data_IF_799988031837
#
_entry.id   IF_799988031837
#
_cell.length_a   1.000
_cell.length_b   1.000
_cell.length_c   1.000
_cell.angle_alpha   90.00
_cell.angle_beta   90.00
_cell.angle_gamma   90.00
#
_symmetry.space_group_name_H-M   'P 1'
#
loop_
_entity.id
_entity.type
_entity.pdbx_description
1 polymer ?
#
# COMPACT_ATOMS: atom_id res chain seq x y z
N UNK A 1 20.39 -47.25 -10.14
CA UNK A 1 20.70 -46.94 -9.04
C UNK A 1 20.52 -44.98 -8.87
N UNK A 2 21.60 -44.44 -9.98
CA UNK A 2 21.65 -43.36 -9.90
C UNK A 2 20.60 -42.32 -10.16
N UNK A 3 19.47 -42.95 -11.06
CA UNK A 3 18.79 -41.99 -11.53
C UNK A 3 16.96 -42.30 -10.38
N UNK A 4 17.63 -43.34 -9.22
CA UNK A 4 16.25 -42.82 -8.46
C UNK A 4 16.93 -42.44 -6.98
N UNK A 5 18.12 -42.25 -6.74
CA UNK A 5 18.29 -40.93 -5.78
C UNK A 5 18.01 -39.65 -6.22
N UNK A 6 17.70 -39.54 -7.30
CA UNK A 6 17.34 -37.81 -7.75
C UNK A 6 16.29 -37.99 -7.86
N UNK A 7 15.53 -38.75 -8.27
CA UNK A 7 13.69 -38.51 -7.94
C UNK A 7 13.31 -38.77 -6.69
N UNK A 8 14.14 -38.96 -5.75
CA UNK A 8 13.94 -39.34 -4.06
C UNK A 8 14.43 -37.73 -3.58
N UNK A 9 15.48 -37.38 -3.47
CA UNK A 9 15.09 -35.86 -3.61
C UNK A 9 14.93 -34.84 -4.21
N UNK A 10 14.42 -35.02 -5.32
CA UNK A 10 13.54 -34.01 -5.86
C UNK A 10 12.46 -34.21 -5.04
N UNK A 11 11.39 -35.21 -4.85
CA UNK A 11 10.44 -35.29 -3.90
C UNK A 11 10.18 -34.59 -2.57
N UNK A 12 11.22 -34.89 -2.16
CA UNK A 12 11.55 -34.47 -0.49
C UNK A 12 11.64 -32.71 -0.33
N UNK A 13 12.38 -32.45 -1.37
CA UNK A 13 12.75 -30.99 -1.56
C UNK A 13 11.42 -30.49 -1.71
N UNK A 14 10.33 -30.66 -2.82
CA UNK A 14 9.22 -30.36 -3.00
C UNK A 14 7.97 -30.77 -1.87
N UNK A 15 8.18 -31.87 -1.03
CA UNK A 15 7.55 -31.83 -0.11
C UNK A 15 7.55 -30.72 0.77
N UNK A 16 9.05 -30.47 1.45
CA UNK A 16 9.53 -29.62 2.35
C UNK A 16 9.38 -28.21 1.70
N UNK A 17 8.84 -27.98 0.65
CA UNK A 17 8.69 -26.55 0.26
C UNK A 17 7.11 -26.18 0.17
N UNK A 18 6.14 -27.61 0.20
CA UNK A 18 4.73 -27.69 0.27
C UNK A 18 4.89 -27.56 1.69
N UNK A 19 5.53 -28.17 2.62
CA UNK A 19 5.06 -28.16 3.92
C UNK A 19 5.91 -26.81 4.21
N UNK A 20 6.11 -26.11 4.09
CA UNK A 20 7.11 -24.51 4.71
C UNK A 20 5.73 -23.86 3.87
N UNK A 21 5.16 -23.77 2.96
CA UNK A 21 3.83 -22.86 2.59
C UNK A 21 2.99 -23.31 3.12
N UNK A 22 2.58 -24.98 3.19
CA UNK A 22 0.92 -24.81 4.58
C UNK A 22 1.78 -24.22 6.07
N UNK A 23 2.98 -24.48 5.88
CA UNK A 23 3.45 -24.00 7.80
C UNK A 23 3.18 -22.36 7.78
N UNK A 24 3.46 -21.45 7.01
CA UNK A 24 3.82 -20.41 6.77
C UNK A 24 1.97 -19.37 6.72
N UNK A 25 1.43 -20.18 6.09
CA UNK A 25 0.13 -19.89 6.01
C UNK A 25 -0.44 -20.09 6.79
N UNK A 26 -1.04 -21.21 7.47
CA UNK A 26 -1.48 -21.80 9.03
C UNK A 26 -0.69 -20.92 9.74
N UNK A 27 0.79 -20.56 9.81
CA UNK A 27 1.41 -19.56 11.45
C UNK A 27 0.76 -18.57 11.12
N UNK A 28 0.44 -17.59 9.80
CA UNK A 28 -0.29 -16.44 9.78
C UNK A 28 -1.31 -16.48 10.17
N UNK A 29 -2.70 -17.45 9.76
CA UNK A 29 -3.72 -17.36 10.65
C UNK A 29 -3.77 -18.01 11.61
N UNK A 30 -2.80 -18.58 12.15
CA UNK A 30 -2.62 -19.24 13.84
C UNK A 30 -2.43 -17.88 14.52
N UNK A 31 -0.85 -17.55 14.29
CA UNK A 31 -0.81 -15.71 14.90
C UNK A 31 -1.76 -14.84 14.91
N UNK A 32 -2.58 -14.88 13.75
CA UNK A 32 -3.56 -13.95 13.97
C UNK A 32 -4.98 -14.24 14.93
N UNK A 33 -5.36 -15.63 14.91
CA UNK A 33 -6.20 -16.24 15.65
C UNK A 33 -6.21 -16.26 17.61
N UNK A 34 -4.67 -16.56 17.47
CA UNK A 34 -4.08 -16.87 19.10
C UNK A 34 -3.54 -15.59 19.66
N UNK A 35 -3.03 -14.08 18.61
CA UNK A 35 -2.84 -13.11 19.18
C UNK A 35 -4.20 -12.39 19.68
N UNK A 36 -5.25 -12.24 18.71
CA UNK A 36 -6.40 -11.93 19.17
C UNK A 36 -7.26 -12.38 20.23
N UNK A 37 -7.07 -14.09 20.54
CA UNK A 37 -7.58 -14.35 21.11
C UNK A 37 -7.06 -14.44 22.61
N UNK A 38 -5.75 -14.05 22.51
CA UNK A 38 -4.67 -13.73 23.80
C UNK A 38 -4.76 -12.21 24.30
N UNK A 39 -5.77 -11.13 23.24
CA UNK A 39 -5.61 -9.97 23.66
C UNK A 39 -7.17 -9.71 24.03
N UNK A 40 -7.81 -11.01 24.00
CA UNK A 40 -9.37 -10.86 24.74
C UNK A 40 -9.50 -11.43 25.57
N UNK A 41 -8.06 -12.36 25.90
CA UNK A 41 -8.72 -12.98 27.27
C UNK A 41 -7.75 -12.53 28.27
N UNK A 42 -6.92 -11.44 28.55
CA UNK A 42 -5.85 -10.76 29.44
C UNK A 42 -5.80 -9.37 28.97
N UNK A 43 -6.69 -8.94 29.55
CA UNK A 43 -6.19 -7.13 29.07
C UNK A 43 -4.72 -6.65 30.47
N UNK A 44 -4.56 -7.24 30.81
CA UNK A 44 -3.40 -6.99 32.02
C UNK A 44 -2.19 -7.16 31.20
N UNK A 45 -2.05 -7.92 30.00
CA UNK A 45 -0.36 -8.93 29.87
C UNK A 45 0.15 -7.45 28.82
N UNK A 46 0.11 -6.44 29.09
CA UNK A 46 0.82 -5.60 28.57
C UNK A 46 1.95 -5.50 28.85
N UNK A 47 3.01 -6.26 28.98
CA UNK A 47 4.27 -6.42 29.24
C UNK A 47 4.66 -4.92 29.57
N UNK A 48 5.92 -4.62 29.97
CA UNK A 48 6.37 -3.92 30.78
C UNK A 48 6.95 -2.32 29.96
N UNK A 49 6.09 -1.90 31.45
CA UNK A 49 5.89 -0.03 31.10
C UNK A 49 6.71 0.86 30.80
N UNK A 50 7.78 0.72 30.06
CA UNK A 50 8.84 1.70 29.85
C UNK A 50 8.99 2.21 28.93
N UNK A 51 8.64 1.87 27.52
CA UNK A 51 8.24 2.71 26.44
C UNK A 51 7.10 3.53 26.06
N UNK A 52 5.85 2.54 26.73
CA UNK A 52 4.64 3.09 26.42
C UNK A 52 3.83 4.64 26.31
N UNK A 53 4.38 5.16 27.51
CA UNK A 53 4.01 6.25 28.04
C UNK A 53 4.21 7.47 27.24
N UNK A 54 5.60 7.01 27.16
CA UNK A 54 6.60 8.49 26.23
C UNK A 54 6.17 8.42 24.41
N UNK A 55 5.46 7.80 24.04
CA UNK A 55 5.13 7.16 22.50
C UNK A 55 3.96 8.00 22.43
N UNK A 56 3.10 7.59 23.58
CA UNK A 56 1.43 8.26 24.00
C UNK A 56 1.59 9.92 23.84
N UNK A 57 2.54 10.57 25.05
CA UNK A 57 3.07 11.46 24.94
C UNK A 57 3.07 12.49 23.82
N UNK A 58 3.20 12.30 22.53
CA UNK A 58 3.47 13.03 21.14
C UNK A 58 2.39 12.39 20.53
N UNK A 59 1.38 11.32 20.73
CA UNK A 59 0.57 11.52 19.92
C UNK A 59 -0.53 12.80 19.48
N UNK A 60 -0.52 13.50 18.70
CA UNK A 60 -1.51 14.33 18.66
C UNK A 60 -3.64 14.21 18.37
N UNK A 61 -3.51 12.12 18.11
CA UNK A 61 -4.84 11.82 18.18
C UNK A 61 -5.30 11.44 19.32
N UNK A 62 -6.60 11.97 19.86
CA UNK A 62 -7.89 11.49 20.93
C UNK A 62 -7.57 10.58 20.98
N UNK A 63 -7.73 9.49 21.77
CA UNK A 63 -7.93 8.03 21.50
C UNK A 63 -9.38 7.84 22.59
N UNK A 64 -10.10 6.77 21.83
CA UNK A 64 -11.73 6.53 22.34
C UNK A 64 -12.22 7.40 23.06
N UNK A 65 -13.23 8.40 22.24
CA UNK A 65 -14.34 8.85 22.78
C UNK A 65 -15.61 8.27 23.07
N UNK A 66 -16.00 7.72 23.86
CA UNK A 66 -17.44 7.50 23.91
C UNK A 66 -18.59 8.25 23.12
N UNK A 67 -19.69 7.22 22.60
CA UNK A 67 -20.74 8.31 21.46
C UNK A 67 -21.08 9.63 21.97
N UNK A 68 -21.63 10.01 23.36
CA UNK A 68 -21.73 10.81 23.96
C UNK A 68 -20.76 11.84 23.95
N UNK A 69 -19.18 11.78 24.38
CA UNK A 69 -17.93 12.38 24.04
C UNK A 69 -17.82 13.01 22.51
N UNK A 70 -18.04 11.99 21.14
CA UNK A 70 -17.94 12.26 20.09
C UNK A 70 -19.14 13.32 19.43
N UNK A 71 -20.29 13.11 20.13
CA UNK A 71 -21.25 14.97 19.63
C UNK A 71 -20.40 15.53 20.54
N UNK A 72 -19.86 15.76 21.61
CA UNK A 72 -19.16 16.80 22.09
C UNK A 72 -17.78 17.43 21.33
N UNK A 73 -17.25 16.84 20.91
CA UNK A 73 -16.02 16.79 19.77
C UNK A 73 -16.25 17.11 18.62
N UNK A 74 -17.26 17.22 18.20
CA UNK A 74 -17.30 17.56 16.97
C UNK A 74 -18.49 18.91 16.97
N UNK A 75 -19.00 18.67 18.13
CA UNK A 75 -20.05 20.24 18.13
C UNK A 75 -21.65 19.99 17.60
N UNK A 76 -21.35 18.85 16.53
CA UNK A 76 -22.63 18.52 15.67
C UNK A 76 -22.56 16.86 16.15
N UNK A 77 -24.15 16.35 15.41
CA UNK A 77 -23.43 14.99 14.92
C UNK A 77 -22.67 14.76 13.72
N UNK A 78 -22.39 13.49 13.75
CA UNK A 78 -20.92 13.18 12.73
C UNK A 78 -22.08 12.66 11.08
N UNK A 79 -23.36 12.96 10.95
CA UNK A 79 -24.25 12.89 10.26
C UNK A 79 -24.21 14.06 9.66
N UNK A 80 -23.84 15.31 10.38
CA UNK A 80 -23.85 16.70 9.56
C UNK A 80 -22.79 17.26 9.17
N UNK A 81 -21.34 16.40 8.65
CA UNK A 81 -20.28 16.66 8.49
C UNK A 81 -20.19 16.20 7.01
N UNK A 82 -19.27 17.02 6.06
CA UNK A 82 -18.78 16.72 4.97
C UNK A 82 -18.56 15.66 4.40
N UNK A 83 -19.06 14.81 3.34
CA UNK A 83 -18.72 13.73 3.55
C UNK A 83 -17.65 13.25 3.04
N UNK A 84 -15.89 12.73 3.58
CA UNK A 84 -14.79 12.32 3.00
C UNK A 84 -14.52 11.97 1.52
N UNK A 85 -14.25 12.74 1.10
CA UNK A 85 -13.69 12.80 -0.47
C UNK A 85 -12.29 13.36 -0.85
N UNK A 86 -11.64 12.69 -1.85
CA UNK A 86 -10.50 13.37 -2.39
C UNK A 86 -9.99 15.00 -2.17
N UNK A 87 -11.13 15.77 -2.33
CA UNK A 87 -11.12 17.50 -2.54
C UNK A 87 -10.95 17.53 -1.32
N UNK A 88 -11.86 17.33 -0.18
CA UNK A 88 -11.48 17.72 0.86
C UNK A 88 -9.79 17.35 1.56
N UNK A 89 -9.52 16.20 1.43
CA UNK A 89 -8.19 16.00 1.52
C UNK A 89 -6.88 16.41 0.81
N UNK A 90 -7.20 16.42 -0.26
CA UNK A 90 -6.55 17.67 -1.10
C UNK A 90 -6.31 19.06 -0.52
N UNK A 91 -7.55 19.75 -0.06
CA UNK A 91 -7.86 20.85 0.00
C UNK A 91 -7.16 21.20 1.67
N UNK A 92 -7.25 19.93 2.45
CA UNK A 92 -6.32 20.25 3.80
C UNK A 92 -4.76 20.21 3.72
N UNK A 93 -4.33 19.38 2.49
CA UNK A 93 -2.85 19.49 2.28
C UNK A 93 -2.88 20.89 1.83
N UNK A 94 -3.45 21.43 1.23
CA UNK A 94 -3.37 22.73 0.46
C UNK A 94 -3.82 23.88 1.75
N UNK A 95 -3.98 23.70 2.72
CA UNK A 95 -4.81 24.53 3.80
C UNK A 95 -3.66 24.79 4.51
N UNK A 96 -2.83 23.33 4.72
CA UNK A 96 -2.28 23.25 6.28
C UNK A 96 -0.72 22.63 5.75
N UNK A 97 -0.40 22.22 4.77
CA UNK A 97 0.57 22.13 3.94
C UNK A 97 1.38 20.42 4.79
N UNK A 98 0.17 19.39 5.32
CA UNK A 98 0.13 18.29 6.17
C UNK A 98 -0.85 17.46 5.27
N UNK A 99 -0.80 16.25 5.48
CA UNK A 99 -2.35 15.32 5.13
C UNK A 99 -2.98 15.30 6.02
N UNK A 100 -4.24 15.05 6.25
CA UNK A 100 -5.07 15.41 7.13
C UNK A 100 -4.97 13.79 8.30
N UNK A 101 -4.62 13.73 9.51
CA UNK A 101 -5.03 12.80 10.23
C UNK A 101 -5.30 13.38 12.15
N UNK A 102 -5.88 14.14 12.21
CA UNK A 102 -6.81 14.55 13.08
C UNK A 102 -8.06 13.92 12.94
N UNK A 103 -8.28 13.54 14.10
CA UNK A 103 -9.26 12.83 14.07
C UNK A 103 -9.95 11.70 15.58
N UNK A 104 -10.56 11.12 15.35
CA UNK A 104 -11.50 9.71 16.75
C UNK A 104 -10.98 8.95 16.27
N UNK A 105 -10.82 7.92 16.74
CA UNK A 105 -11.14 6.25 16.81
C UNK A 105 -12.21 6.18 17.63
N UNK A 106 -13.19 5.73 17.07
CA UNK A 106 -14.60 5.41 17.57
C UNK A 106 -14.42 3.80 17.65
N UNK A 107 -14.50 3.35 19.22
CA UNK A 107 -14.60 1.45 19.51
C UNK A 107 -15.70 1.48 18.88
N UNK A 108 -16.43 0.13 18.55
CA UNK A 108 -17.62 -0.66 18.41
C UNK A 108 -18.33 -0.17 19.90
N UNK A 109 -19.27 -0.98 19.81
CA UNK A 109 -20.37 -0.46 20.83
C UNK A 109 -19.84 -1.89 22.01
N UNK A 110 -19.86 -2.86 21.77
CA UNK A 110 -19.55 -4.16 22.03
C UNK A 110 -17.81 -3.96 22.59
N UNK A 111 -17.31 -3.11 22.97
CA UNK A 111 -16.21 -2.95 23.74
C UNK A 111 -14.92 -3.57 23.54
N UNK A 112 -15.12 -4.60 22.24
CA UNK A 112 -13.30 -4.83 21.71
C UNK A 112 -12.73 -3.95 21.23
N UNK A 113 -11.53 -3.36 21.67
CA UNK A 113 -10.92 -2.20 20.79
C UNK A 113 -10.18 -2.56 19.88
N UNK A 114 -9.68 -3.36 19.24
CA UNK A 114 -8.51 -3.60 18.60
C UNK A 114 -8.69 -4.26 17.40
N UNK A 115 -10.09 -4.49 16.87
CA UNK A 115 -10.41 -5.26 15.68
C UNK A 115 -11.19 -4.63 14.71
N UNK A 116 -12.39 -3.37 14.86
CA UNK A 116 -13.27 -3.25 14.25
C UNK A 116 -13.48 -1.60 14.57
N UNK A 117 -12.20 -0.70 15.15
CA UNK A 117 -12.44 0.41 15.51
C UNK A 117 -12.36 1.40 13.98
N UNK A 118 -13.53 2.30 14.13
CA UNK A 118 -13.18 3.51 12.78
C UNK A 118 -12.55 4.38 13.55
N UNK A 119 -11.92 5.26 12.36
CA UNK A 119 -10.78 6.93 12.26
C UNK A 119 -11.90 7.64 11.76
N UNK A 120 -12.69 8.79 12.66
CA UNK A 120 -12.86 9.67 11.91
C UNK A 120 -12.19 10.89 11.81
N UNK A 121 -11.74 11.32 11.16
CA UNK A 121 -11.14 12.23 10.38
C UNK A 121 -11.66 13.80 10.84
N UNK A 122 -10.88 14.52 11.29
CA UNK A 122 -11.50 15.87 12.11
C UNK A 122 -12.40 16.93 10.79
N UNK A 123 -13.53 16.83 10.75
CA UNK A 123 -14.45 17.98 9.69
C UNK A 123 -14.69 17.10 8.45
N UNK A 124 -14.41 15.37 8.05
CA UNK A 124 -15.62 14.79 7.14
C UNK A 124 -15.67 13.83 7.84
N UNK A 125 -16.85 13.11 7.50
CA UNK A 125 -17.19 11.52 7.51
C UNK A 125 -17.58 10.72 6.62
N UNK A 126 -16.99 9.21 6.21
CA UNK A 126 -17.63 8.84 5.50
C UNK A 126 -17.96 7.20 6.45
N UNK A 127 -19.05 6.95 5.10
CA UNK A 127 -19.33 5.38 5.64
C UNK A 127 -18.78 4.46 4.80
N UNK A 128 -17.94 3.33 5.79
CA UNK A 128 -17.24 2.48 4.95
C UNK A 128 -18.20 1.18 4.24
N UNK A 129 -17.30 0.81 2.92
CA UNK A 129 -18.03 0.05 1.98
C UNK A 129 -17.94 -0.91 3.11
N UNK A 130 -19.46 -1.51 3.38
CA UNK A 130 -19.57 -2.88 4.02
C UNK A 130 -20.09 -4.18 2.92
N UNK A 131 -19.91 -5.23 3.21
CA UNK A 131 -20.75 -6.43 2.70
C UNK A 131 -21.55 -6.53 1.78
N UNK A 132 -21.79 -6.68 0.75
CA UNK A 132 -23.30 -6.35 0.04
C UNK A 132 -23.63 -5.05 -0.38
N UNK A 133 -22.98 -3.96 -0.76
CA UNK A 133 -22.94 -2.33 -1.09
C UNK A 133 -22.56 -2.56 -2.51
N UNK A 134 -24.06 -2.60 -3.17
CA UNK A 134 -23.93 -2.81 -4.75
C UNK A 134 -23.35 -1.17 -4.81
N UNK A 135 -22.84 -0.18 -4.19
CA UNK A 135 -22.71 1.03 -4.30
C UNK A 135 -21.08 0.99 -5.08
N UNK A 136 -20.24 0.00 -4.72
CA UNK A 136 -19.04 -0.18 -5.09
C UNK A 136 -19.11 -0.22 -6.50
N UNK A 137 -19.69 -0.96 -7.26
CA UNK A 137 -20.01 -1.48 -8.92
C UNK A 137 -20.76 -0.52 -9.85
N UNK A 138 -21.32 0.08 -8.88
CA UNK A 138 -22.47 1.46 -9.49
C UNK A 138 -21.23 2.42 -9.81
N UNK A 139 -20.13 2.77 -8.20
CA UNK A 139 -19.57 3.81 -8.51
C UNK A 139 -18.17 3.69 -9.56
N UNK A 140 -17.72 2.48 -9.49
CA UNK A 140 -16.67 1.86 -10.85
C UNK A 140 -17.38 1.95 -12.39
N UNK A 141 -18.67 2.05 -12.34
CA UNK A 141 -18.72 2.18 -13.47
C UNK A 141 -19.37 3.79 -14.20
N UNK A 142 -19.70 4.10 -12.75
CA UNK A 142 -20.04 6.15 -13.34
C UNK A 142 -18.62 6.40 -13.29
N UNK A 143 -17.26 5.85 -12.55
CA UNK A 143 -16.54 6.36 -12.84
C UNK A 143 -15.34 5.41 -13.87
N UNK A 144 -15.61 4.95 -14.44
CA UNK A 144 -15.24 4.33 -15.45
C UNK A 144 -13.74 3.48 -14.89
N UNK A 145 -13.71 2.58 -13.86
CA UNK A 145 -12.54 2.17 -12.84
C UNK A 145 -12.99 0.80 -13.45
N UNK A 146 -11.97 0.32 -14.67
CA UNK A 146 -11.73 -1.20 -14.66
C UNK A 146 -10.10 -1.85 -14.56
N UNK A 147 -9.10 -0.53 -14.56
CA UNK A 147 -7.87 -1.17 -14.08
C UNK A 147 -7.61 -0.36 -12.50
N UNK A 148 -7.18 -1.27 -12.22
CA UNK A 148 -6.15 -0.50 -10.21
C UNK A 148 -4.63 -1.28 -10.14
N UNK A 149 -3.73 -0.53 -10.41
CA UNK A 149 -2.62 -0.63 -10.05
C UNK A 149 -2.20 -0.28 -8.62
N UNK A 150 -1.15 -1.08 -7.91
CA UNK A 150 -0.46 -0.35 -7.15
C UNK A 150 0.56 -0.75 -6.60
N UNK A 151 1.20 0.21 -6.20
CA UNK A 151 2.38 0.18 -6.45
C UNK A 151 3.91 0.45 -5.24
N UNK A 152 4.52 0.06 -4.80
CA UNK A 152 5.01 0.00 -3.41
C UNK A 152 6.13 -1.34 -3.08
N UNK A 153 6.49 -1.06 -1.74
CA UNK A 153 6.66 -2.47 -0.93
C UNK A 153 5.78 -3.31 -0.11
N UNK A 154 6.53 -4.27 0.59
CA UNK A 154 5.39 -5.56 0.96
C UNK A 154 3.72 -4.90 1.78
N UNK A 155 4.02 -3.61 2.12
CA UNK A 155 3.21 -2.72 3.15
C UNK A 155 2.34 -2.16 1.66
N UNK A 156 2.62 -2.11 0.65
CA UNK A 156 1.65 -2.03 -0.78
C UNK A 156 1.06 -3.24 -1.56
N UNK A 157 1.71 -4.35 -1.21
CA UNK A 157 1.36 -5.83 -1.79
C UNK A 157 0.31 -6.33 -0.73
N UNK A 158 0.27 -5.89 1.04
CA UNK A 158 -0.56 -6.74 1.77
C UNK A 158 -1.47 -5.91 1.91
N UNK A 159 -1.42 -4.53 1.18
CA UNK A 159 -3.03 -3.52 0.55
C UNK A 159 -3.72 -4.44 -0.25
N UNK A 160 -2.96 -4.33 -1.11
CA UNK A 160 -3.55 -4.63 -2.43
C UNK A 160 -4.41 -6.40 -2.03
N UNK A 161 -3.50 -7.26 -1.55
CA UNK A 161 -4.57 -8.33 -1.42
C UNK A 161 -5.24 -8.55 -0.10
N UNK A 162 -5.52 -7.31 0.11
CA UNK A 162 -6.77 -7.15 1.17
C UNK A 162 -7.46 -6.44 0.05
N UNK A 163 -7.55 -5.30 -0.77
CA UNK A 163 -8.11 -4.96 -1.34
C UNK A 163 -8.91 -6.45 -2.65
N UNK A 164 -7.94 -7.16 -2.73
CA UNK A 164 -8.45 -8.15 -3.62
C UNK A 164 -9.82 -9.32 -2.74
N UNK A 165 -9.06 -9.24 -1.69
CA UNK A 165 -10.09 -9.49 -0.61
C UNK A 165 -11.70 -9.28 -0.45
N UNK A 166 -11.58 -8.21 -0.27
CA UNK A 166 -12.67 -7.37 -0.60
C UNK A 166 -13.62 -7.13 -1.61
N UNK A 167 -12.80 -7.69 -2.90
CA UNK A 167 -13.47 -7.39 -4.30
C UNK A 167 -13.91 -9.09 -3.97
N UNK A 168 -13.75 -9.95 -3.75
CA UNK A 168 -14.17 -11.44 -3.08
C UNK A 168 -14.89 -11.48 -2.51
N UNK A 169 -15.25 -11.23 -1.08
CA UNK A 169 -16.45 -10.42 -0.02
C UNK A 169 -17.25 -10.29 -0.65
N UNK A 170 -17.37 -8.82 -1.89
CA UNK A 170 -18.18 -8.00 -2.28
C UNK A 170 -19.31 -8.76 -3.05
N UNK A 171 -18.51 -9.31 -4.01
CA UNK A 171 -18.99 -9.67 -5.39
C UNK A 171 -19.30 -11.80 -4.88
N UNK A 172 -18.81 -11.96 -3.77
CA UNK A 172 -19.25 -13.43 -3.94
C UNK A 172 -18.35 -14.91 -4.64
N UNK A 173 -17.55 -14.04 -4.96
CA UNK A 173 -16.83 -14.99 -6.22
C UNK A 173 -15.06 -14.70 -6.17
N UNK A 174 -14.44 -15.48 -6.39
CA UNK A 174 -13.07 -15.69 -6.57
C UNK A 174 -12.65 -14.62 -7.91
N UNK A 175 -11.70 -13.61 -6.88
CA UNK A 175 -10.86 -13.16 -8.35
C UNK A 175 -9.92 -14.32 -8.97
N UNK A 176 -9.58 -14.20 -10.42
CA UNK A 176 -9.16 -15.16 -11.01
C UNK A 176 -7.45 -14.48 -11.72
N UNK A 177 -6.27 -15.26 -11.34
CA UNK A 177 -4.90 -14.88 -11.23
C UNK A 177 -4.90 -14.59 -13.21
N UNK A 178 -4.69 -13.80 -13.20
CA UNK A 178 -4.39 -13.32 -15.02
C UNK A 178 -2.92 -13.53 -15.28
N UNK A 179 -1.74 -13.16 -14.45
CA UNK A 179 -0.50 -13.37 -14.46
C UNK A 179 0.23 -13.07 -13.18
N UNK A 180 1.64 -13.57 -13.43
CA UNK A 180 2.08 -13.75 -12.14
C UNK A 180 3.41 -13.96 -12.67
N UNK A 181 4.16 -13.10 -11.62
CA UNK A 181 5.88 -13.00 -12.07
C UNK A 181 6.53 -14.23 -11.07
N UNK A 182 7.03 -15.23 -11.56
CA UNK A 182 7.39 -16.03 -10.69
C UNK A 182 8.78 -16.21 -9.71
N UNK A 183 9.04 -15.19 -10.55
CA UNK A 183 10.76 -14.81 -9.61
C UNK A 183 11.00 -13.51 -10.11
N UNK A 184 11.64 -12.63 -9.11
CA UNK A 184 12.41 -11.31 -9.46
C UNK A 184 12.92 -11.40 -10.65
N UNK A 185 13.61 -12.33 -11.38
CA UNK A 185 14.48 -12.00 -12.79
C UNK A 185 13.61 -12.13 -14.07
N UNK A 186 12.23 -13.17 -13.96
CA UNK A 186 11.40 -13.41 -14.46
C UNK A 186 10.65 -11.93 -15.73
N UNK A 187 11.60 -11.64 -16.12
CA UNK A 187 11.27 -10.75 -17.14
C UNK A 187 9.73 -10.78 -18.01
N UNK A 188 9.33 -12.05 -18.30
CA UNK A 188 8.25 -12.00 -19.05
C UNK A 188 6.84 -11.37 -18.67
N UNK A 189 6.77 -11.66 -17.65
CA UNK A 189 5.47 -10.73 -17.05
C UNK A 189 5.66 -9.05 -17.64
N UNK A 190 7.22 -8.90 -17.97
CA UNK A 190 7.17 -7.40 -18.26
C UNK A 190 7.39 -7.28 -20.06
N UNK A 191 7.28 -8.38 -20.61
CA UNK A 191 7.45 -8.05 -21.95
C UNK A 191 6.66 -7.71 -22.51
N UNK A 192 7.37 -6.53 -23.31
CA UNK A 192 6.44 -5.54 -24.31
C UNK A 192 7.10 -6.17 -26.03
N UNK A 193 6.12 -6.40 -26.64
CA UNK A 193 6.40 -6.92 -28.38
C UNK A 193 7.42 -5.43 -28.91
N UNK A 194 8.09 -6.13 -29.57
CA UNK A 194 9.14 -5.44 -30.31
C UNK A 194 10.22 -4.62 -29.81
N UNK A 195 10.35 -5.20 -28.53
CA UNK A 195 11.79 -4.97 -27.54
C UNK A 195 12.83 -6.02 -27.93
N UNK A 196 13.04 -6.80 -28.83
CA UNK A 196 13.25 -7.95 -29.00
C UNK A 196 14.75 -7.86 -29.10
N UNK A 197 15.21 -6.62 -29.32
CA UNK A 197 16.82 -6.37 -29.76
C UNK A 197 17.58 -5.71 -28.59
N UNK A 198 16.42 -5.23 -27.58
CA UNK A 198 16.65 -4.49 -26.59
C UNK A 198 17.16 -5.36 -25.54
N UNK A 199 18.60 -4.93 -24.51
CA UNK A 199 18.56 -5.72 -23.65
C UNK A 199 17.53 -5.17 -22.29
N UNK A 200 16.60 -5.77 -22.10
CA UNK A 200 15.72 -5.39 -20.47
C UNK A 200 17.18 -6.09 -19.26
N UNK A 201 17.83 -5.30 -18.91
CA UNK A 201 19.00 -5.69 -17.29
C UNK A 201 18.22 -5.85 -16.77
N UNK A 202 17.56 -7.04 -16.06
CA UNK A 202 17.13 -7.65 -14.70
C UNK A 202 18.31 -7.55 -13.49
N UNK A 203 18.11 -6.72 -12.68
CA UNK A 203 19.13 -7.19 -11.12
C UNK A 203 18.09 -8.24 -10.63
N UNK A 204 18.44 -8.86 -9.87
CA UNK A 204 17.80 -9.82 -8.63
C UNK A 204 17.04 -8.80 -7.66
N UNK A 205 15.98 -8.56 -6.93
CA UNK A 205 15.69 -8.53 -5.84
C UNK A 205 17.12 -8.68 -4.95
N UNK A 206 17.21 -7.76 -4.10
CA UNK A 206 18.21 -7.66 -2.98
C UNK A 206 17.59 -8.76 -1.45
N UNK A 207 16.09 -8.87 -2.00
CA UNK A 207 15.69 -9.04 -0.36
C UNK A 207 14.68 -10.69 -0.61
N UNK A 208 15.30 -11.44 -1.67
CA UNK A 208 14.79 -12.98 -1.67
C UNK A 208 13.49 -13.09 -2.78
N UNK A 209 13.44 -14.07 -3.23
CA UNK A 209 12.73 -14.68 -4.13
C UNK A 209 10.68 -13.67 -4.49
N UNK A 210 10.49 -13.62 -2.80
CA UNK A 210 9.31 -13.71 -2.99
C UNK A 210 8.52 -12.66 -2.45
N UNK A 211 9.51 -11.48 -2.44
CA UNK A 211 9.02 -9.91 -1.89
C UNK A 211 8.82 -8.87 -3.75
N UNK A 212 9.53 -9.63 -4.32
CA UNK A 212 9.20 -8.83 -5.54
C UNK A 212 8.40 -9.73 -6.93
N UNK A 213 7.90 -10.68 -6.38
CA UNK A 213 6.41 -10.81 -7.53
C UNK A 213 5.73 -9.70 -8.03
N UNK A 214 5.51 -9.21 -9.03
CA UNK A 214 4.46 -8.94 -9.79
C UNK A 214 3.54 -9.56 -9.59
N UNK A 215 2.34 -9.15 -9.74
CA UNK A 215 0.76 -10.27 -10.39
C UNK A 215 -0.51 -9.33 -10.72
N UNK A 216 -1.35 -10.19 -11.68
CA UNK A 216 -2.63 -9.44 -11.89
C UNK A 216 -3.61 -10.64 -11.72
N UNK A 217 -4.45 -9.62 -10.96
CA UNK A 217 -6.01 -10.48 -10.82
C UNK A 217 -7.12 -9.86 -11.46
N UNK A 218 -8.02 -10.49 -12.28
CA UNK A 218 -9.31 -10.23 -12.34
C UNK A 218 -9.89 -10.78 -11.35
N UNK A 219 -10.41 -9.24 -11.00
CA UNK A 219 -12.11 -9.70 -10.03
C UNK A 219 -13.29 -9.26 -10.47
N UNK A 220 -14.07 -9.92 -10.39
CA UNK A 220 -15.65 -9.62 -10.37
C UNK A 220 -16.09 -8.71 -10.39
N UNK A 221 -17.09 -7.97 -10.73
CA UNK A 221 -17.73 -6.96 -10.16
C UNK A 221 -19.73 -7.23 -10.69
N UNK A 222 -20.60 -7.45 -9.52
CA UNK A 222 -21.28 -7.66 -9.94
C UNK A 222 -22.30 -5.95 -9.85
N UNK A 223 -23.39 -6.00 -10.95
CA UNK A 223 -24.10 -4.85 -11.38
C UNK A 223 -25.21 -5.46 -10.96
N UNK A 224 -26.25 -4.69 -9.88
CA UNK A 224 -27.51 -5.03 -9.34
C UNK A 224 -27.47 -6.25 -9.18
N UNK A 225 -28.76 -6.17 -8.19
CA UNK A 225 -29.42 -6.99 -7.62
C UNK A 225 -30.24 -7.99 -8.94
N UNK A 226 -30.31 -7.50 -9.82
CA UNK A 226 -31.15 -8.16 -11.21
C UNK A 226 -30.29 -9.21 -12.11
N UNK A 227 -29.12 -9.30 -11.77
CA UNK A 227 -27.99 -10.78 -11.78
C UNK A 227 -27.68 -10.52 -13.31
N UNK A 228 -27.59 -9.67 -13.93
CA UNK A 228 -27.19 -9.56 -15.75
C UNK A 228 -25.78 -8.74 -16.36
N UNK A 229 -25.16 -8.03 -14.99
CA UNK A 229 -23.94 -7.56 -15.69
C UNK A 229 -23.11 -8.06 -15.05
N UNK A 230 -21.96 -9.03 -15.40
CA UNK A 230 -20.96 -9.26 -14.52
C UNK A 230 -19.68 -8.32 -15.66
N UNK A 231 -19.06 -7.62 -14.94
CA UNK A 231 -18.00 -7.24 -15.21
C UNK A 231 -16.59 -7.22 -14.59
N UNK A 232 -15.65 -6.97 -15.01
CA UNK A 232 -14.60 -7.06 -14.34
C UNK A 232 -13.68 -6.19 -13.89
N UNK A 233 -13.03 -6.19 -12.98
CA UNK A 233 -11.67 -4.82 -12.62
C UNK A 233 -10.54 -5.57 -12.86
N UNK A 234 -9.60 -5.23 -13.15
CA UNK A 234 -8.20 -5.59 -13.29
C UNK A 234 -7.28 -4.92 -12.15
N UNK A 235 -7.04 -5.63 -10.96
CA UNK A 235 -6.21 -5.03 -10.04
C UNK A 235 -4.40 -6.04 -10.32
N UNK A 236 -3.66 -5.36 -10.63
CA UNK A 236 -2.45 -5.11 -10.44
C UNK A 236 -1.50 -4.56 -9.40
N UNK A 237 -0.73 -5.61 -8.84
CA UNK A 237 0.52 -5.23 -8.02
C UNK A 237 1.45 -5.27 -8.59
N UNK A 238 2.59 -3.83 -8.61
CA UNK A 238 3.78 -4.08 -9.31
C UNK A 238 5.10 -3.60 -8.30
N UNK A 239 5.47 -4.54 -7.31
CA UNK A 239 6.81 -4.08 -6.14
C UNK A 239 7.88 -2.65 -6.73
N UNK A 240 7.89 -2.03 -5.95
CA UNK A 240 8.51 -0.85 -5.90
C UNK A 240 9.55 -0.53 -4.67
N UNK A 241 10.60 -1.03 -4.17
CA UNK A 241 11.59 -1.17 -3.63
C UNK A 241 12.10 0.37 -3.20
N UNK A 242 12.34 1.32 -4.28
CA UNK A 242 12.81 2.13 -3.92
C UNK A 242 12.13 3.10 -4.89
N UNK A 243 12.47 4.33 -4.60
CA UNK A 243 11.93 5.48 -5.65
C UNK A 243 12.74 5.47 -6.85
N UNK A 244 13.87 5.29 -6.90
CA UNK A 244 14.73 4.60 -8.05
C UNK A 244 15.17 3.34 -7.98
N UNK A 245 14.32 2.80 -8.23
CA UNK A 245 14.48 1.00 -8.34
C UNK A 245 15.11 0.43 -9.41
N UNK A 246 16.54 0.11 -9.26
CA UNK A 246 17.16 -0.39 -10.53
C UNK A 246 17.43 -1.85 -10.41
N UNK A 247 15.75 -2.50 -10.27
CA UNK A 247 15.93 -4.24 -10.94
C UNK A 247 15.47 -4.33 -11.96
N UNK A 248 15.03 -3.29 -12.45
CA UNK A 248 14.88 -3.60 -14.16
C UNK A 248 15.44 -2.26 -15.22
N UNK A 249 15.95 -2.12 -16.13
CA UNK A 249 16.28 -0.62 -16.90
C UNK A 249 16.45 -1.63 -18.47
N UNK A 250 15.85 -0.45 -19.04
CA UNK A 250 16.05 -0.62 -20.87
C UNK A 250 17.54 -0.09 -21.20
N UNK A 251 18.64 -0.54 -21.39
CA UNK A 251 19.20 -0.36 -21.94
C UNK A 251 19.60 -0.49 -23.80
N UNK A 252 19.73 0.60 -24.51
CA UNK A 252 19.64 0.53 -25.78
C UNK A 252 20.94 0.72 -26.35
N UNK A 253 21.10 -0.09 -26.92
CA UNK A 253 22.40 -0.17 -27.80
C UNK A 253 22.50 1.05 -28.49
N UNK A 254 23.27 1.84 -28.43
CA UNK A 254 23.98 3.06 -29.51
C UNK A 254 23.64 3.23 -30.60
N UNK A 255 24.36 2.28 -31.52
CA UNK A 255 23.80 1.58 -32.96
C UNK A 255 22.31 1.44 -33.28
N UNK A 256 21.57 1.31 -32.68
CA UNK A 256 20.42 0.97 -33.17
C UNK A 256 19.37 2.05 -32.39
N UNK A 257 19.74 3.20 -31.53
CA UNK A 257 18.70 4.18 -31.37
C UNK A 257 18.76 5.10 -32.28
N UNK A 258 19.91 5.50 -32.61
CA UNK A 258 19.40 6.06 -34.33
C UNK A 258 18.92 5.43 -35.62
N UNK A 259 18.43 4.31 -35.16
CA UNK A 259 17.47 3.23 -36.74
C UNK A 259 16.47 3.13 -35.56
N UNK A 260 15.73 3.87 -34.55
CA UNK A 260 14.24 3.16 -34.26
C UNK A 260 14.02 4.65 -33.74
N UNK A 261 13.58 5.61 -34.57
CA UNK A 261 12.95 7.24 -34.16
C UNK A 261 11.88 6.61 -32.98
N UNK A 262 12.27 6.90 -31.51
CA UNK A 262 10.77 6.80 -30.52
C UNK A 262 11.40 5.89 -29.46
N UNK A 263 12.53 5.51 -29.60
CA UNK A 263 12.75 4.33 -27.95
C UNK A 263 13.93 5.12 -27.39
N UNK A 264 13.45 5.33 -26.35
CA UNK A 264 13.95 5.95 -24.70
C UNK A 264 14.70 5.00 -23.83
N UNK A 265 16.33 5.09 -23.65
CA UNK A 265 16.57 4.21 -22.36
C UNK A 265 15.44 4.90 -21.24
N UNK A 266 15.85 3.46 -20.37
CA UNK A 266 15.03 3.18 -19.12
C UNK A 266 15.81 2.90 -18.27
N UNK A 267 15.89 4.29 -17.13
CA UNK A 267 17.08 3.87 -16.55
C UNK A 267 16.80 3.42 -14.90
N UNK A 268 15.68 2.86 -14.71
CA UNK A 268 14.74 2.22 -13.88
C UNK A 268 13.64 1.62 -13.28
N UNK A 269 13.03 1.20 -13.02
CA UNK A 269 12.28 0.33 -13.12
C UNK A 269 10.93 0.97 -13.50
N UNK A 270 10.85 2.49 -12.70
CA UNK A 270 9.24 3.27 -12.78
C UNK A 270 9.54 3.96 -14.46
N UNK A 271 10.54 4.74 -15.23
CA UNK A 271 10.91 4.74 -15.97
C UNK A 271 10.50 3.96 -17.18
N UNK A 272 10.79 2.39 -17.16
CA UNK A 272 10.70 1.48 -17.77
C UNK A 272 8.91 0.99 -18.11
N UNK A 273 8.47 0.87 -16.83
CA UNK A 273 6.92 1.10 -16.44
C UNK A 273 6.11 1.74 -17.49
N UNK A 274 6.50 3.13 -16.98
CA UNK A 274 6.04 4.48 -17.85
C UNK A 274 6.19 4.54 -19.31
N UNK A 275 7.31 4.60 -19.81
CA UNK A 275 7.94 4.27 -20.79
C UNK A 275 7.45 3.25 -22.30
N UNK A 276 7.05 2.47 -21.39
CA UNK A 276 7.08 0.80 -22.31
C UNK A 276 5.92 -0.18 -21.63
N UNK A 277 5.91 -0.43 -20.68
CA UNK A 277 4.97 -1.31 -20.48
C UNK A 277 3.28 -0.94 -20.09
N UNK A 278 3.22 0.17 -19.59
CA UNK A 278 2.46 0.77 -19.20
C UNK A 278 1.25 1.72 -20.52
N UNK A 279 2.45 2.09 -21.06
CA UNK A 279 1.51 2.30 -22.44
C UNK A 279 0.96 1.02 -23.11
N UNK A 280 1.46 0.23 -23.34
CA UNK A 280 1.77 -1.58 -23.87
C UNK A 280 0.31 -2.24 -23.47
N UNK A 281 0.41 -2.07 -22.17
CA UNK A 281 -0.86 -3.16 -21.46
C UNK A 281 -1.67 -2.14 -20.73
N UNK A 282 -1.66 -1.02 -20.98
CA UNK A 282 -2.99 -0.54 -21.02
C UNK A 282 -2.36 0.68 -19.39
N UNK A 283 -2.45 2.08 -19.88
CA UNK A 283 -2.65 2.47 -18.18
C UNK A 283 -3.62 2.55 -17.30
N UNK A 284 -3.14 2.62 -16.15
CA UNK A 284 -4.58 2.42 -14.99
C UNK A 284 -5.24 3.31 -15.10
N UNK A 285 -6.74 2.96 -14.71
CA UNK A 285 -8.08 4.22 -14.66
C UNK A 285 -7.23 4.81 -12.96
N UNK A 286 -7.08 3.84 -12.24
CA UNK A 286 -7.07 4.33 -10.59
C UNK A 286 -5.14 3.89 -10.42
N UNK A 287 -4.03 4.21 -10.10
CA UNK A 287 -3.01 4.24 -9.28
C UNK A 287 -2.92 4.29 -7.81
N UNK A 288 -2.78 3.43 -7.10
CA UNK A 288 -2.42 3.39 -5.17
C UNK A 288 -0.90 3.89 -5.26
N UNK A 289 -0.17 4.73 -5.50
CA UNK A 289 1.25 4.57 -4.94
C UNK A 289 1.70 5.08 -2.96
N UNK A 290 2.28 3.95 -2.68
CA UNK A 290 2.48 3.68 -1.44
C UNK A 290 3.42 3.16 -1.25
N UNK A 291 4.62 5.05 -0.88
CA UNK A 291 5.59 4.89 -0.74
C UNK A 291 6.60 3.98 0.14
N UNK A 292 7.87 3.18 -0.58
CA UNK A 292 8.74 2.34 0.55
C UNK A 292 9.69 2.68 1.68
N UNK A 293 9.03 3.70 2.11
CA UNK A 293 9.84 4.72 2.87
C UNK A 293 10.42 3.66 3.94
N UNK A 294 9.98 2.48 4.45
CA UNK A 294 10.99 1.24 5.16
C UNK A 294 12.16 1.41 4.34
N UNK A 295 12.80 1.41 3.16
CA UNK A 295 13.38 0.80 2.89
C UNK A 295 14.52 2.21 2.45
N UNK A 296 13.58 3.11 1.90
CA UNK A 296 14.30 4.25 1.55
C UNK A 296 15.59 5.00 3.01
N UNK A 297 14.44 4.89 4.38
CA UNK A 297 15.05 5.41 5.35
C UNK A 297 16.20 4.78 5.98
N UNK A 298 16.79 3.14 5.27
CA UNK A 298 18.16 2.44 5.77
C UNK A 298 19.02 2.88 4.76
N UNK A 299 19.01 3.22 3.38
CA UNK A 299 19.80 3.53 2.90
C UNK A 299 20.24 4.69 2.23
N UNK A 300 18.97 5.68 2.27
CA UNK A 300 19.18 7.23 1.86
C UNK A 300 19.36 8.15 2.59
N UNK A 301 20.21 9.65 2.69
CA UNK A 301 19.80 10.44 3.75
C UNK A 301 18.96 11.03 3.22
N UNK A 302 17.86 12.02 3.73
CA UNK A 302 17.35 13.05 3.65
C UNK A 302 17.47 14.16 2.12
N UNK A 303 18.35 14.17 1.96
CA UNK A 303 18.88 15.13 1.02
C UNK A 303 18.96 14.11 -0.48
N UNK A 304 19.31 12.96 -0.27
CA UNK A 304 19.37 12.22 -2.07
C UNK A 304 17.60 11.72 -1.82
N UNK A 305 16.77 11.33 -0.75
CA UNK A 305 15.63 11.13 -0.47
C UNK A 305 14.88 12.46 -1.35
N UNK A 306 14.95 13.70 -1.11
CA UNK A 306 14.38 14.86 -1.46
C UNK A 306 14.47 14.90 -3.07
N UNK A 307 16.14 14.61 -4.25
CA UNK A 307 15.98 14.23 -5.45
C UNK A 307 15.36 13.17 -6.12
N UNK A 308 15.19 11.84 -5.07
CA UNK A 308 14.38 10.78 -5.88
C UNK A 308 13.16 11.05 -5.94
N UNK A 309 12.45 11.72 -4.80
CA UNK A 309 11.02 12.08 -4.81
C UNK A 309 10.79 13.01 -5.55
N UNK A 310 11.74 14.09 -6.11
CA UNK A 310 11.32 14.78 -7.14
C UNK A 310 11.01 14.34 -8.47
N UNK A 311 12.35 13.54 -8.72
CA UNK A 311 12.91 13.18 -10.00
C UNK A 311 11.32 11.89 -10.11
N UNK A 312 10.85 10.78 -9.07
CA UNK A 312 9.96 10.34 -9.35
C UNK A 312 8.73 11.27 -9.93
N UNK A 313 8.19 12.28 -9.06
CA UNK A 313 7.26 13.27 -9.13
C UNK A 313 7.45 13.93 -10.72
N UNK A 314 8.58 14.02 -10.86
CA UNK A 314 8.41 14.70 -12.51
C UNK A 314 8.76 13.71 -13.91
N UNK A 315 8.69 12.55 -13.27
CA UNK A 315 8.49 10.84 -14.77
C UNK A 315 7.24 11.09 -14.51
N UNK A 316 7.06 10.82 -12.85
CA UNK A 316 5.23 10.68 -13.26
C UNK A 316 4.28 11.58 -13.97
N UNK A 317 4.36 12.86 -13.88
CA UNK A 317 3.77 13.85 -14.26
C UNK A 317 4.54 13.89 -15.84
N UNK A 318 5.15 13.58 -16.24
CA UNK A 318 6.01 13.15 -17.70
C UNK A 318 5.32 12.13 -18.66
N UNK A 319 5.18 11.04 -17.55
CA UNK A 319 4.19 10.27 -18.69
C UNK A 319 2.89 9.22 -17.98
N UNK A 320 2.63 9.96 -17.37
CA UNK A 320 1.14 9.37 -16.42
C UNK A 320 0.20 10.02 -17.34
N UNK A 321 -0.70 9.25 -17.86
CA UNK A 321 -2.17 10.11 -18.51
C UNK A 321 -2.68 10.54 -17.68
N UNK A 322 -3.69 12.43 -17.94
CA UNK A 322 -4.17 12.99 -17.67
C UNK A 322 -4.95 12.30 -17.11
N UNK A 323 -6.16 11.05 -17.49
CA UNK A 323 -7.08 10.52 -16.93
C UNK A 323 -7.06 9.79 -16.00
N UNK A 324 -5.66 9.15 -15.59
CA UNK A 324 -5.00 8.09 -14.35
C UNK A 324 -5.35 9.06 -13.28
N UNK A 325 -6.37 8.37 -12.13
CA UNK A 325 -6.29 9.09 -10.94
C UNK A 325 -5.60 8.16 -9.96
N UNK A 326 -4.46 9.34 -9.61
CA UNK A 326 -3.30 8.58 -8.73
C UNK A 326 -4.03 9.25 -7.16
N UNK A 327 -3.51 8.35 -6.18
CA UNK A 327 -3.91 8.14 -4.76
C UNK A 327 -2.43 7.76 -4.04
N UNK A 328 -1.92 9.12 -3.60
CA UNK A 328 -0.71 8.94 -2.53
C UNK A 328 -1.29 8.67 -0.94
N UNK A 329 -0.20 7.82 -0.79
CA UNK A 329 -0.77 7.71 0.77
C UNK A 329 0.99 7.75 1.59
N UNK A 330 0.48 8.11 2.89
CA UNK A 330 1.46 8.67 3.84
C UNK A 330 2.38 7.17 4.52
N UNK A 331 3.22 7.05 4.87
CA UNK A 331 3.68 6.01 5.47
C UNK A 331 3.41 5.88 6.95
N UNK A 332 3.14 5.01 7.63
CA UNK A 332 2.69 4.58 8.87
C UNK A 332 3.66 4.46 10.05
N UNK A 333 3.70 4.92 11.22
CA UNK A 333 4.18 4.59 12.16
C UNK A 333 4.66 3.19 12.40
N UNK A 334 6.24 2.99 12.59
CA UNK A 334 6.78 1.85 13.00
C UNK A 334 6.77 1.35 14.39
N UNK A 335 6.62 0.01 14.62
CA UNK A 335 7.26 -0.29 16.22
C UNK A 335 8.49 -0.71 16.46
N UNK A 336 9.67 -0.07 16.65
CA UNK A 336 10.41 0.35 17.44
C UNK A 336 11.02 -1.50 18.23
N UNK A 337 10.06 -1.19 19.24
CA UNK A 337 10.50 -2.53 19.86
C UNK A 337 9.89 -4.42 19.15
N UNK A 338 9.35 -3.95 18.28
CA UNK A 338 9.44 -5.21 17.34
C UNK A 338 10.58 -5.42 15.97
N UNK A 339 10.97 -4.24 15.80
CA UNK A 339 11.76 -4.26 14.65
C UNK A 339 13.25 -5.21 14.92
N UNK A 340 14.00 -6.18 13.89
CA UNK A 340 15.01 -6.62 14.28
C UNK A 340 16.10 -5.92 15.08
N UNK A 341 16.58 -5.87 15.69
CA UNK A 341 17.87 -5.27 16.53
C UNK A 341 18.72 -4.42 15.29
N UNK A 342 19.55 -5.08 14.40
CA UNK A 342 20.16 -4.74 12.96
C UNK A 342 19.68 -3.65 12.34
N UNK A 343 18.43 -3.47 12.23
CA UNK A 343 17.58 -2.51 11.40
C UNK A 343 17.65 -1.20 12.33
N UNK A 344 17.59 -1.32 14.01
CA UNK A 344 17.55 -0.34 15.20
C UNK A 344 18.66 0.26 15.07
N UNK A 345 19.95 -0.53 14.86
CA UNK A 345 21.37 -0.29 14.99
C UNK A 345 21.72 0.64 13.72
N UNK A 346 21.42 0.16 12.49
CA UNK A 346 21.44 1.08 11.44
C UNK A 346 21.00 2.34 11.65
N UNK A 347 19.50 2.65 11.71
CA UNK A 347 19.30 3.50 12.20
C UNK A 347 19.97 4.71 12.99
N UNK A 348 20.17 4.04 14.28
CA UNK A 348 20.70 5.13 15.02
C UNK A 348 22.34 5.21 14.67
N UNK A 349 22.86 4.76 14.30
CA UNK A 349 24.08 4.64 13.55
C UNK A 349 24.25 5.96 12.49
N UNK A 350 23.85 5.48 11.42
CA UNK A 350 23.66 6.33 10.26
C UNK A 350 23.38 7.22 10.61
N UNK A 351 21.94 7.63 11.35
CA UNK A 351 20.92 9.15 10.96
C UNK A 351 20.83 9.62 12.44
N UNK A 352 21.19 9.02 13.85
CA UNK A 352 20.86 9.77 14.63
C UNK A 352 19.53 10.48 15.09
N UNK A 353 18.65 9.69 14.65
CA UNK A 353 17.17 9.92 14.97
C UNK A 353 16.39 8.37 15.06
N UNK A 354 15.34 8.00 15.54
CA UNK A 354 14.27 7.19 15.72
C UNK A 354 13.82 7.05 14.29
N UNK A 355 13.06 5.59 14.41
CA UNK A 355 12.43 4.91 12.63
C UNK A 355 11.37 5.63 12.50
N UNK A 356 10.65 6.26 13.42
CA UNK A 356 9.21 7.09 13.76
C UNK A 356 9.58 8.22 13.65
N UNK A 357 10.82 9.12 14.05
CA UNK A 357 11.08 10.53 13.42
C UNK A 357 11.34 10.62 12.14
N UNK A 358 12.44 9.58 11.75
CA UNK A 358 12.18 9.49 10.33
C UNK A 358 11.14 8.99 9.30
N UNK A 359 10.66 8.67 9.54
CA UNK A 359 9.12 8.27 8.84
C UNK A 359 8.63 9.92 8.51
N UNK A 360 8.26 10.54 10.01
CA UNK A 360 8.06 12.21 9.63
C UNK A 360 8.67 12.96 9.02
N UNK A 361 9.78 12.45 9.13
CA UNK A 361 10.86 14.06 8.23
C UNK A 361 10.51 13.30 6.25
N UNK A 362 10.58 12.32 6.35
CA UNK A 362 10.45 11.81 4.98
C UNK A 362 8.85 12.15 4.53
N UNK A 363 7.58 12.31 4.93
CA UNK A 363 6.49 11.87 4.86
C UNK A 363 6.89 13.95 5.04
N UNK A 364 7.15 14.32 5.75
CA UNK A 364 6.93 15.92 4.90
C UNK A 364 8.02 16.52 3.53
N UNK A 365 8.95 15.76 3.18
CA UNK A 365 9.43 15.85 2.32
C UNK A 365 8.38 15.31 0.96
N UNK A 366 7.64 13.78 0.82
CA UNK A 366 6.70 13.75 0.17
C UNK A 366 5.45 14.73 0.22
N UNK A 367 5.07 15.35 1.35
CA UNK A 367 4.14 16.29 1.09
C UNK A 367 4.44 17.29 0.57
N UNK A 368 5.86 17.88 0.78
CA UNK A 368 6.21 19.50 0.51
C UNK A 368 6.15 19.10 -1.56
N UNK A 369 6.85 17.55 -2.09
CA UNK A 369 7.09 17.74 -3.26
C UNK A 369 5.59 17.23 -4.02
N UNK A 370 4.35 16.90 -3.67
CA UNK A 370 2.91 16.77 -4.12
C UNK A 370 1.91 17.85 -3.86
N UNK A 371 2.53 18.45 -3.07
CA UNK A 371 1.69 19.87 -3.04
C UNK A 371 1.54 20.85 -4.79
N UNK A 372 2.43 21.12 -5.13
CA UNK A 372 2.57 21.72 -6.33
C UNK A 372 1.93 21.18 -7.40
N UNK A 373 1.53 19.86 -7.08
CA UNK A 373 1.12 18.45 -8.41
C UNK A 373 -0.40 18.55 -8.22
N UNK A 374 -1.39 18.71 -6.68
CA UNK A 374 -2.37 18.29 -6.07
C UNK A 374 -3.16 19.63 -6.91
N UNK A 375 -2.15 20.81 -6.24
CA UNK A 375 -2.78 22.39 -6.34
C UNK A 375 -3.26 22.56 -8.00
N UNK A 376 -2.60 21.77 -9.21
CA UNK A 376 -2.82 21.92 -10.48
C UNK A 376 -3.37 20.67 -11.27
N UNK A 377 -3.42 20.00 -10.56
CA UNK A 377 -4.29 18.60 -10.97
C UNK A 377 -5.48 18.05 -10.01
N UNK A 378 -6.25 17.44 -10.68
CA UNK A 378 -7.41 17.22 -10.15
C UNK A 378 -7.90 15.06 -10.02
N UNK A 379 -6.31 14.78 -10.82
CA UNK A 379 -6.14 12.86 -10.56
C UNK A 379 -5.37 12.96 -9.74
N UNK A 380 -4.27 13.91 -9.00
CA UNK A 380 -3.49 13.81 -8.20
C UNK A 380 -4.13 13.54 -6.66
N UNK A 381 -4.03 12.95 -6.32
CA UNK A 381 -5.21 12.73 -4.73
C UNK A 381 -3.85 12.46 -3.31
N UNK A 382 -4.48 13.05 -2.44
CA UNK A 382 -3.78 12.44 -1.04
C UNK A 382 -5.03 11.44 0.02
N UNK A 383 -4.62 10.60 0.28
CA UNK A 383 -5.19 10.10 1.30
C UNK A 383 -5.07 10.73 3.07
N UNK A 384 -5.54 9.87 4.24
CA UNK A 384 -5.14 10.27 5.43
C UNK A 384 -3.66 9.98 5.60
N UNK A 385 -3.29 10.83 7.01
CA UNK A 385 -2.05 11.13 7.49
C UNK A 385 -1.74 9.54 8.25
N UNK A 386 -1.13 8.31 7.23
CA UNK A 386 -1.10 7.21 8.28
C UNK A 386 -0.18 7.03 9.39
N UNK A 387 0.71 8.32 9.40
CA UNK A 387 1.27 7.85 10.55
C UNK A 387 0.60 8.95 11.76
N UNK A 388 -0.25 9.91 12.09
CA UNK A 388 -1.00 10.41 12.89
C UNK A 388 -1.71 9.42 13.30
N UNK A 389 -2.91 8.23 11.92
CA UNK A 389 -3.69 7.71 12.77
C UNK A 389 -2.99 6.22 13.45
N UNK A 390 -2.00 5.68 12.87
CA UNK A 390 -1.89 4.43 13.54
C UNK A 390 -1.16 4.49 15.33
N UNK A 391 -0.28 5.95 15.50
CA UNK A 391 0.19 6.67 16.85
C UNK A 391 -0.63 5.90 17.85
N UNK A 392 -1.97 5.85 18.30
CA UNK A 392 -2.38 5.36 19.07
C UNK A 392 -2.41 3.70 19.35
N UNK A 393 -1.85 2.82 18.18
CA UNK A 393 -1.72 1.41 18.34
C UNK A 393 -0.22 1.14 17.41
N UNK A 394 0.81 2.11 18.11
CA UNK A 394 1.86 1.60 17.03
C UNK A 394 2.48 -0.06 17.22
N UNK A 395 2.35 -0.04 18.45
CA UNK A 395 2.99 -1.75 18.73
C UNK A 395 2.13 -2.71 18.69
N UNK A 396 0.47 -2.90 18.44
CA UNK A 396 -0.43 -3.21 18.91
C UNK A 396 -1.31 -4.04 17.41
N UNK A 397 -0.21 -2.87 16.05
CA UNK A 397 -0.79 -3.37 15.09
C UNK A 397 0.27 -3.80 13.67
N UNK A 398 1.09 -4.03 14.80
CA UNK A 398 2.60 -4.36 13.76
C UNK A 398 2.88 -6.04 14.25
N UNK A 399 2.91 -6.83 13.26
CA UNK A 399 3.60 -8.26 13.21
C UNK A 399 5.20 -7.90 13.71
N UNK A 400 5.69 -7.31 12.83
CA UNK A 400 7.55 -7.74 13.24
C UNK A 400 8.21 -6.35 13.43
N UNK A 401 7.46 -5.26 13.18
CA UNK A 401 7.52 -3.77 13.86
C UNK A 401 7.90 -3.14 12.13
N UNK A 402 7.72 -3.75 11.11
CA UNK A 402 7.56 -3.36 9.65
C UNK A 402 6.33 -3.49 9.29
N UNK A 403 5.65 -4.91 9.33
CA UNK A 403 4.31 -4.71 8.91
C UNK A 403 3.30 -4.50 9.60
N UNK A 404 2.35 -4.20 9.41
CA UNK A 404 0.93 -4.53 9.84
C UNK A 404 -0.06 -5.53 9.91
N UNK A 405 -0.84 -6.14 10.99
CA UNK A 405 -1.73 -7.00 11.07
C UNK A 405 -2.64 -6.90 9.71
N UNK A 406 -3.03 -7.90 9.75
CA UNK A 406 -4.79 -7.99 8.54
C UNK A 406 -5.59 -6.82 8.20
N UNK A 407 -5.95 -6.34 9.33
CA UNK A 407 -6.98 -5.67 9.59
C UNK A 407 -6.92 -3.99 9.41
N UNK A 408 -5.35 -3.76 9.61
CA UNK A 408 -5.27 -2.56 9.02
C UNK A 408 -5.39 -2.26 7.24
N UNK A 409 -4.15 -3.41 6.85
CA UNK A 409 -4.66 -3.05 5.13
C UNK A 409 -6.35 -3.46 4.73
N UNK A 410 -7.18 -4.31 5.23
CA UNK A 410 -8.83 -4.01 5.12
C UNK A 410 -9.07 -2.91 5.64
N UNK A 411 -9.03 -2.39 6.65
CA UNK A 411 -9.39 -1.14 6.99
C UNK A 411 -9.03 -0.01 5.95
N UNK A 412 -7.75 0.34 5.88
CA UNK A 412 -7.06 1.71 4.12
C UNK A 412 -7.49 1.05 3.15
N UNK A 413 -7.98 -0.22 2.72
CA UNK A 413 -8.64 -0.72 1.39
C UNK A 413 -9.87 -0.24 1.51
N UNK A 414 -10.75 -0.37 2.41
CA UNK A 414 -11.87 -0.02 2.83
C UNK A 414 -12.09 1.74 2.51
N UNK A 415 -11.29 2.23 3.20
CA UNK A 415 -11.01 3.75 3.42
C UNK A 415 -11.04 4.35 1.95
N UNK A 416 -9.95 3.55 1.18
CA UNK A 416 -9.28 3.85 -0.23
C UNK A 416 -10.74 4.31 -1.13
N UNK A 417 -11.37 2.81 -1.11
CA UNK A 417 -12.16 2.53 -1.93
C UNK A 417 -13.52 3.46 -1.70
N UNK A 418 -14.22 3.88 -0.49
CA UNK A 418 -15.20 4.75 0.18
C UNK A 418 -14.67 6.39 -0.15
N UNK A 419 -13.78 6.95 0.05
CA UNK A 419 -13.24 7.96 -0.44
C UNK A 419 -13.44 8.03 -2.08
N UNK A 420 -12.62 7.31 -2.49
CA UNK A 420 -13.05 7.59 -3.97
C UNK A 420 -14.72 7.66 -4.49
N UNK A 421 -15.21 6.75 -4.02
CA UNK A 421 -16.39 6.22 -4.66
C UNK A 421 -17.73 7.39 -3.72
N UNK A 422 -17.46 8.11 -3.05
CA UNK A 422 -17.92 9.45 -2.82
C UNK A 422 -17.24 10.75 -2.97
N UNK A 423 -16.41 10.85 -4.34
CA UNK A 423 -15.70 11.91 -4.68
C UNK A 423 -16.32 12.87 -5.92
#
# INVERSE_FOLDING_TARGET
MKHYLFGFALLTLLMAIACFYSFSYKYDQWVNSNTIIKQQNNPNDLGERSNFEEDKKNCSTKIFLRKTQLLKYFGQDIKSQEVCNFGYFNNYLKKYGQFAGEGVWYAPPTGAPSVQSDFYPSGCSFMRFSRGDYLLSECFEMKKIRKILVTGDSNARKLTQNMIQLFEDIAGKKCKEIAFQKSGNDTKYFDVPNLNNSKILTKPCDFGFISCSSWRYQCPMDYSSNGKFEDNVTIEFIPMFRFVDLSMQLSLDERNATRRIGLLSANNKLEYLLKYYLPYNGFPDMWIFSPPFHHESLHHNLTVLKVDINYLINIMNSFVPARTKIIFMADARKCNDKLPKHILQTNKQQMNVSMNERIDQMNRLWYAALRPKIDNSKNWNVLLDATKITCPFVCTWHIDGAHYVGVWYKLMSEYILSILCHS
#
